data_IF_266385467972
#
_entry.id   IF_266385467972
#
_cell.length_a   1.000
_cell.length_b   1.000
_cell.length_c   1.000
_cell.angle_alpha   90.00
_cell.angle_beta   90.00
_cell.angle_gamma   90.00
#
_symmetry.space_group_name_H-M   'P 1'
#
loop_
_entity.id
_entity.type
_entity.pdbx_description
1 polymer ?
#
# COMPACT_ATOMS: atom_id res chain seq x y z
N UNK A 1 13.35 0.34 -15.76
CA UNK A 1 12.13 -1.04 -14.86
C UNK A 1 10.98 -0.75 -14.63
N UNK A 2 10.12 -2.11 -14.16
CA UNK A 2 8.57 -1.99 -13.71
C UNK A 2 8.10 -1.07 -12.76
N UNK A 3 9.07 -0.66 -12.32
CA UNK A 3 9.08 0.81 -10.97
C UNK A 3 9.58 1.92 -11.14
N UNK A 4 9.39 2.31 -12.54
CA UNK A 4 10.03 3.72 -13.05
C UNK A 4 8.44 4.70 -12.68
N UNK A 5 9.21 5.62 -12.47
CA UNK A 5 8.30 7.03 -12.19
C UNK A 5 8.77 8.08 -13.00
N UNK A 6 8.69 8.01 -14.05
CA UNK A 6 9.45 8.57 -15.45
C UNK A 6 7.99 9.84 -15.83
N UNK A 7 8.08 10.98 -15.31
CA UNK A 7 7.24 11.99 -15.63
C UNK A 7 6.90 12.60 -14.14
N UNK A 8 6.61 11.47 -13.32
CA UNK A 8 6.09 11.81 -11.68
C UNK A 8 6.76 12.95 -11.14
N UNK A 9 6.06 13.75 -10.18
CA UNK A 9 6.41 14.56 -9.37
C UNK A 9 7.29 13.94 -8.30
N UNK A 10 8.38 14.22 -7.93
CA UNK A 10 9.20 13.99 -6.78
C UNK A 10 8.97 15.05 -5.70
N UNK A 11 8.61 14.15 -4.63
CA UNK A 11 8.47 12.65 -3.95
C UNK A 11 7.52 12.06 -4.57
N UNK A 12 7.28 11.17 -4.85
CA UNK A 12 5.72 10.14 -5.59
C UNK A 12 5.46 9.50 -3.93
N UNK A 13 4.35 10.05 -3.31
CA UNK A 13 3.67 9.45 -2.15
C UNK A 13 2.40 8.59 -2.74
N UNK A 14 2.81 7.49 -1.73
CA UNK A 14 2.18 6.05 -1.87
C UNK A 14 1.37 6.10 -0.40
N UNK A 15 0.12 5.86 -0.30
CA UNK A 15 -0.83 5.96 0.90
C UNK A 15 -1.24 4.61 0.63
N UNK A 16 -0.92 3.29 1.63
CA UNK A 16 -1.07 2.43 1.87
C UNK A 16 -2.25 1.96 2.80
N UNK A 17 -3.69 1.39 2.68
CA UNK A 17 -4.73 1.23 3.01
C UNK A 17 -5.31 -0.30 2.88
N UNK A 18 -6.52 0.00 3.64
CA UNK A 18 -6.63 -1.81 3.85
C UNK A 18 -6.94 -2.47 4.76
N UNK A 19 -7.21 -3.44 5.37
CA UNK A 19 -7.88 -4.04 6.93
C UNK A 19 -6.91 -4.85 7.53
N UNK A 20 -6.93 -4.93 8.89
CA UNK A 20 -5.32 -5.84 9.56
C UNK A 20 -5.44 -7.11 8.59
N UNK A 21 -4.30 -7.48 8.52
CA UNK A 21 -3.77 -9.14 8.04
C UNK A 21 -3.83 -9.36 6.74
N UNK A 22 -4.07 -8.39 5.85
CA UNK A 22 -4.18 -8.59 4.24
C UNK A 22 -3.09 -8.41 3.59
N UNK A 23 -1.66 -7.67 4.62
CA UNK A 23 -0.47 -7.65 4.26
C UNK A 23 -0.40 -6.19 3.88
N UNK A 24 -0.41 -5.33 3.98
CA UNK A 24 0.01 -3.90 3.96
C UNK A 24 1.44 -3.46 4.47
N UNK A 25 1.86 -3.91 5.90
CA UNK A 25 3.67 -3.87 5.92
C UNK A 25 4.12 -4.36 4.88
N UNK A 26 4.22 -6.03 4.91
CA UNK A 26 4.96 -6.59 3.97
C UNK A 26 4.71 -6.27 2.37
N UNK A 27 3.52 -5.77 2.18
CA UNK A 27 3.80 -4.90 0.64
C UNK A 27 4.49 -4.03 0.49
N UNK A 28 4.72 -3.05 1.39
CA UNK A 28 5.46 -2.10 1.57
C UNK A 28 6.71 -2.04 1.69
N UNK A 29 7.17 -3.02 2.87
CA UNK A 29 8.34 -3.76 2.21
C UNK A 29 8.97 -4.21 1.64
N UNK A 30 8.01 -4.72 0.44
CA UNK A 30 8.17 -5.20 -0.87
C UNK A 30 8.39 -3.84 -1.73
N UNK A 31 7.49 -3.06 -2.01
CA UNK A 31 8.09 -2.10 -2.65
C UNK A 31 8.47 -1.05 -2.12
N UNK A 32 9.49 -1.08 -1.15
CA UNK A 32 10.40 -0.25 -1.29
C UNK A 32 11.77 -0.90 -1.35
N UNK A 33 11.58 -2.30 -1.11
CA UNK A 33 12.75 -3.29 -2.01
C UNK A 33 12.94 -2.69 -3.03
N UNK A 34 11.34 -2.78 -4.14
CA UNK A 34 11.72 -2.40 -5.46
C UNK A 34 12.00 -1.43 -6.48
N UNK A 35 11.42 -0.31 -5.21
CA UNK A 35 11.63 1.15 -5.84
C UNK A 35 13.75 1.15 -5.71
N UNK A 36 13.99 0.72 -4.51
CA UNK A 36 15.16 0.83 -4.00
C UNK A 36 16.42 0.08 -5.02
N UNK A 37 15.44 -1.40 -5.61
CA UNK A 37 16.49 -2.33 -6.64
C UNK A 37 16.56 -1.29 -7.99
N UNK A 38 15.52 -0.46 -7.99
CA UNK A 38 15.60 0.41 -9.34
C UNK A 38 16.04 1.50 -9.26
N UNK A 39 17.20 1.65 -8.75
CA UNK A 39 17.91 3.16 -8.49
C UNK A 39 17.08 4.24 -7.39
N UNK A 40 15.84 4.02 -7.03
CA UNK A 40 14.91 5.38 -6.38
C UNK A 40 15.11 5.37 -4.46
N UNK A 41 15.22 6.29 -4.38
CA UNK A 41 15.64 6.62 -2.92
C UNK A 41 14.10 7.22 -2.47
N UNK A 42 14.13 6.04 -1.11
CA UNK A 42 12.92 5.71 -0.55
C UNK A 42 12.60 6.12 0.94
N UNK A 43 11.75 6.46 1.02
CA UNK A 43 11.34 7.09 2.74
C UNK A 43 10.07 6.32 3.14
N UNK A 44 10.06 6.10 4.02
CA UNK A 44 8.68 4.79 4.78
C UNK A 44 7.84 5.83 6.09
N UNK A 45 6.86 5.45 6.26
CA UNK A 45 6.13 6.30 7.75
C UNK A 45 5.32 5.32 8.10
N UNK A 46 5.84 5.32 9.59
CA UNK A 46 4.80 4.34 10.19
C UNK A 46 3.81 5.10 10.81
N UNK A 47 2.52 5.49 9.93
CA UNK A 47 1.39 5.77 10.36
C UNK A 47 0.51 4.50 11.47
N UNK A 48 -0.12 3.57 11.20
CA UNK A 48 -0.17 2.48 12.07
C UNK A 48 -0.04 2.74 13.61
N UNK A 49 -0.29 3.82 14.21
CA UNK A 49 0.75 4.40 15.46
C UNK A 49 -0.01 3.41 16.61
N UNK A 50 -1.36 2.30 16.33
CA UNK A 50 -2.23 1.95 17.09
C UNK A 50 -1.52 0.71 17.63
N UNK A 51 -0.49 0.19 16.92
CA UNK A 51 0.10 -0.99 16.81
C UNK A 51 1.61 -0.96 16.95
N UNK A 52 1.76 -1.36 18.06
CA UNK A 52 3.31 -0.75 18.41
C UNK A 52 4.15 -2.29 17.22
N UNK A 53 3.85 -3.42 17.50
CA UNK A 53 3.72 -4.17 16.74
C UNK A 53 4.19 -4.08 15.10
N UNK A 54 3.09 -3.28 14.57
CA UNK A 54 2.96 -2.32 12.85
C UNK A 54 4.44 -1.97 13.17
N UNK A 55 4.63 -0.63 14.15
CA UNK A 55 5.90 0.23 13.56
C UNK A 55 6.87 -0.63 13.90
N UNK A 56 6.79 -1.84 14.93
CA UNK A 56 7.97 -2.75 14.88
C UNK A 56 8.51 -3.04 13.45
N UNK A 57 7.79 -3.96 13.08
CA UNK A 57 7.08 -4.85 12.22
C UNK A 57 7.50 -3.60 10.48
N UNK A 58 7.76 -2.65 10.83
CA UNK A 58 7.73 -1.77 9.74
C UNK A 58 9.33 -1.10 9.48
N UNK A 59 9.73 -1.16 11.05
CA UNK A 59 11.08 -0.85 11.33
C UNK A 59 11.90 -2.24 10.86
N UNK A 60 11.71 -3.59 10.96
CA UNK A 60 12.22 -4.43 10.39
C UNK A 60 12.28 -4.49 9.16
N UNK A 61 11.54 -3.67 8.69
CA UNK A 61 11.30 -3.98 6.82
C UNK A 61 12.30 -3.14 6.51
N UNK A 62 12.26 -1.90 7.28
CA UNK A 62 13.29 -0.23 6.60
C UNK A 62 14.28 -1.23 7.00
N UNK A 63 14.78 -1.69 7.69
CA UNK A 63 16.35 -1.98 8.11
C UNK A 63 16.74 -2.82 7.41
N UNK A 64 15.75 -3.69 6.89
CA UNK A 64 16.24 -4.81 6.05
C UNK A 64 16.26 -4.61 4.48
N UNK A 65 15.58 -3.86 4.39
CA UNK A 65 15.69 -3.35 2.90
C UNK A 65 16.82 -2.16 2.78
N UNK A 66 17.08 -1.48 3.84
CA UNK A 66 18.32 -0.79 4.32
C UNK A 66 17.49 0.70 3.55
N UNK A 67 16.63 1.25 4.27
CA UNK A 67 15.48 2.57 3.56
C UNK A 67 15.58 3.56 5.10
N UNK A 68 15.60 4.85 4.77
CA UNK A 68 14.84 5.58 6.06
C UNK A 68 13.39 5.46 6.33
N UNK A 69 12.68 5.37 7.95
CA UNK A 69 11.60 5.66 8.52
C UNK A 69 11.40 6.80 9.57
N UNK A 70 10.32 7.25 9.13
CA UNK A 70 9.51 7.79 9.92
C UNK A 70 8.63 7.38 11.18
N UNK A 71 9.00 7.51 12.51
CA UNK A 71 8.23 6.85 13.18
C UNK A 71 8.05 7.73 14.44
N UNK A 72 6.75 7.75 15.22
CA UNK A 72 7.01 8.64 16.70
C UNK A 72 6.25 7.06 17.50
N UNK A 73 6.38 7.64 18.71
CA UNK A 73 5.74 6.97 19.78
C UNK A 73 4.43 6.15 19.55
N UNK A 74 3.81 4.65 19.92
CA UNK A 74 2.86 4.24 19.79
C UNK A 74 1.85 5.74 20.51
N UNK A 75 0.76 5.62 19.53
CA UNK A 75 -0.45 6.19 20.44
C UNK A 75 -0.46 7.92 19.17
N UNK A 76 0.50 7.87 18.82
CA UNK A 76 0.73 9.31 18.37
C UNK A 76 0.05 9.38 17.55
N UNK A 77 -0.59 11.06 16.74
CA UNK A 77 -1.10 10.98 15.74
C UNK A 77 -0.69 10.75 14.73
N UNK A 78 -1.43 9.57 13.49
CA UNK A 78 -1.57 9.31 12.40
C UNK A 78 -0.84 10.27 11.64
N UNK A 79 -1.54 11.52 11.52
CA UNK A 79 -1.59 12.57 10.72
C UNK A 79 -0.29 13.22 10.76
N UNK A 80 0.37 13.12 11.69
CA UNK A 80 1.24 14.13 12.73
C UNK A 80 2.73 12.93 11.93
N UNK A 81 2.63 11.85 12.37
CA UNK A 81 3.46 11.23 11.46
C UNK A 81 3.77 11.25 10.12
N UNK A 82 2.60 11.26 9.31
CA UNK A 82 2.20 11.39 8.03
C UNK A 82 2.89 12.65 7.17
N UNK A 83 2.88 13.84 7.76
CA UNK A 83 3.40 15.08 7.81
C UNK A 83 4.73 14.95 8.53
N UNK A 84 5.44 15.02 9.23
CA UNK A 84 6.41 14.36 9.47
C UNK A 84 7.60 13.75 8.14
N UNK A 85 7.15 12.54 7.93
CA UNK A 85 7.58 11.34 7.18
C UNK A 85 7.76 12.22 5.47
N UNK A 86 6.56 13.26 4.74
CA UNK A 86 6.57 13.98 3.78
C UNK A 86 7.29 15.30 3.77
N UNK A 87 7.16 15.80 5.28
CA UNK A 87 8.38 16.79 4.92
C UNK A 87 9.80 16.27 5.00
N UNK A 88 10.33 15.27 5.71
CA UNK A 88 11.65 14.30 5.45
C UNK A 88 12.06 13.92 4.19
N UNK A 89 11.00 13.69 3.39
CA UNK A 89 11.16 12.89 2.32
C UNK A 89 11.42 14.00 1.52
N UNK A 90 10.65 14.93 1.54
CA UNK A 90 11.13 16.48 0.54
C UNK A 90 12.11 17.11 0.86
N UNK A 91 12.45 17.44 2.06
CA UNK A 91 14.22 17.69 2.41
C UNK A 91 15.05 16.98 2.18
N UNK A 92 15.17 15.66 1.85
CA UNK A 92 16.03 14.46 1.50
C UNK A 92 15.65 14.49 0.17
N UNK A 93 14.97 15.37 -0.62
CA UNK A 93 14.73 14.45 -2.34
C UNK A 93 14.82 12.96 -2.43
N UNK A 94 13.64 12.67 -1.72
CA UNK A 94 12.99 11.72 -1.82
C UNK A 94 12.45 11.37 -3.29
N UNK A 95 12.64 9.97 -3.76
CA UNK A 95 11.89 9.68 -5.31
C UNK A 95 10.66 9.09 -4.73
N UNK A 96 10.89 8.84 -3.49
CA UNK A 96 9.19 8.25 -3.30
C UNK A 96 8.80 7.88 -1.58
N UNK A 97 7.81 8.31 -0.90
CA UNK A 97 7.30 8.10 0.44
C UNK A 97 6.11 6.92 0.50
N UNK A 98 6.26 5.92 1.05
CA UNK A 98 5.37 5.29 1.39
C UNK A 98 4.55 5.13 2.43
N UNK A 99 3.55 5.48 3.06
CA UNK A 99 3.25 5.64 4.66
C UNK A 99 1.96 4.50 4.78
N UNK A 100 2.15 3.58 6.05
CA UNK A 100 1.76 2.88 6.22
C UNK A 100 0.59 3.27 7.08
N UNK A 101 -0.25 2.35 7.27
CA UNK A 101 -1.85 3.49 7.93
C UNK A 101 -2.63 2.13 8.87
N UNK A 102 -3.92 2.46 9.81
CA UNK A 102 -4.22 1.64 10.38
C UNK A 102 -4.64 1.06 9.48
N UNK A 103 -5.47 -0.51 9.84
CA UNK A 103 -6.72 -1.29 9.13
C UNK A 103 -7.95 -1.05 9.79
N UNK A 104 -8.12 -1.04 10.87
CA UNK A 104 -9.25 -1.06 11.87
C UNK A 104 -10.88 -0.84 11.07
N UNK A 105 -11.59 -1.95 10.52
CA UNK A 105 -12.65 -1.74 9.73
C UNK A 105 -14.06 -1.88 10.35
N UNK A 106 -13.82 -2.31 12.08
CA UNK A 106 -14.99 -2.09 12.70
C UNK A 106 -15.41 -0.86 13.35
N UNK A 107 -14.50 0.07 13.33
CA UNK A 107 -14.69 1.46 13.36
C UNK A 107 -14.64 2.35 12.31
N UNK A 108 -15.30 2.23 11.19
CA UNK A 108 -15.57 2.49 9.78
C UNK A 108 -15.03 4.14 9.84
N UNK A 109 -16.11 4.70 11.01
CA UNK A 109 -15.93 6.19 11.15
C UNK A 109 -14.55 6.98 11.26
N UNK A 110 -14.04 6.35 12.54
CA UNK A 110 -13.04 6.49 12.89
C UNK A 110 -11.65 6.45 11.48
N UNK A 111 -11.98 5.20 11.36
CA UNK A 111 -10.87 5.40 9.91
C UNK A 111 -10.97 5.75 9.23
N UNK A 112 -11.74 6.41 8.60
CA UNK A 112 -12.04 7.03 7.53
C UNK A 112 -11.51 8.85 7.96
N UNK A 113 -12.37 9.23 9.08
CA UNK A 113 -11.73 10.81 9.76
C UNK A 113 -10.27 10.52 9.84
N UNK A 114 -9.14 9.63 10.15
CA UNK A 114 -8.04 9.69 9.97
C UNK A 114 -7.54 9.38 8.63
N UNK A 115 -8.01 8.40 7.25
CA UNK A 115 -7.30 8.82 6.51
C UNK A 115 -7.66 9.57 5.67
N UNK A 116 -9.14 10.90 5.90
CA UNK A 116 -9.00 12.28 5.55
C UNK A 116 -8.44 12.86 6.22
N UNK A 117 -7.56 13.30 7.35
CA UNK A 117 -6.81 13.61 7.89
C UNK A 117 -5.68 13.78 7.42
N UNK A 118 -5.02 12.10 7.48
CA UNK A 118 -3.81 11.99 6.27
C UNK A 118 -3.64 12.87 5.07
N UNK A 119 -4.58 12.76 4.50
CA UNK A 119 -5.04 13.31 3.04
C UNK A 119 -4.51 15.02 3.13
N UNK A 120 -5.44 15.61 4.27
CA UNK A 120 -4.76 16.83 4.41
C UNK A 120 -3.98 16.97 4.59
N UNK A 121 -3.07 16.82 5.47
CA UNK A 121 -1.68 17.13 6.10
C UNK A 121 -0.97 16.84 5.04
N UNK A 122 -0.40 15.88 4.30
CA UNK A 122 -0.03 15.60 3.16
C UNK A 122 0.23 16.48 1.94
N UNK A 123 -1.45 17.04 1.90
CA UNK A 123 -1.56 18.25 1.05
C UNK A 123 -1.15 19.29 1.44
N UNK A 124 -0.75 20.03 2.14
CA UNK A 124 -0.49 20.78 2.97
C UNK A 124 1.58 20.91 2.39
N UNK A 125 1.96 19.94 2.28
CA UNK A 125 3.63 20.11 1.67
C UNK A 125 3.17 19.77 0.41
N UNK A 126 2.75 18.66 -0.28
CA UNK A 126 2.49 18.58 -1.31
C UNK A 126 1.08 18.67 -1.94
N UNK A 127 0.61 19.69 -2.79
CA UNK A 127 -0.77 19.76 -3.21
C UNK A 127 -1.76 19.00 -4.22
N UNK A 128 -1.04 17.91 -5.03
CA UNK A 128 -1.18 16.72 -5.70
C UNK A 128 -1.36 15.40 -4.69
N UNK A 129 -0.43 15.32 -3.40
CA UNK A 129 -0.61 13.94 -2.43
C UNK A 129 -1.66 13.83 -1.98
N UNK A 130 -1.39 12.53 -1.77
CA UNK A 130 -1.02 11.08 -2.16
C UNK A 130 -1.36 11.08 -3.50
N UNK A 131 -0.34 10.75 -4.55
CA UNK A 131 -0.18 10.47 -5.48
C UNK A 131 -1.20 9.26 -6.22
N UNK A 132 -0.60 8.40 -5.23
CA UNK A 132 -1.48 6.91 -4.84
C UNK A 132 -2.16 6.44 -3.89
N UNK A 133 -3.14 6.09 -3.85
CA UNK A 133 -3.85 5.37 -2.34
C UNK A 133 -4.17 4.21 -2.87
N UNK A 134 -3.22 3.17 -2.18
CA UNK A 134 -3.49 2.07 -2.53
C UNK A 134 -3.72 0.80 -2.02
N UNK A 135 -5.45 0.40 -2.29
CA UNK A 135 -6.03 -0.38 -1.37
C UNK A 135 -5.15 -1.92 -1.30
N UNK A 136 -4.48 -2.54 -0.52
CA UNK A 136 -4.40 -3.78 -0.45
C UNK A 136 -5.52 -4.50 0.15
N UNK A 137 -5.49 -6.10 -0.43
CA UNK A 137 -6.59 -6.66 -0.25
C UNK A 137 -5.85 -8.30 -0.36
N UNK A 138 -6.84 -9.19 0.61
CA UNK A 138 -6.49 -10.74 0.99
C UNK A 138 -6.84 -11.39 -0.45
N UNK A 139 -6.26 -12.12 -1.30
CA UNK A 139 -7.01 -12.91 -2.42
C UNK A 139 -7.85 -14.03 -1.70
N UNK A 140 -7.26 -14.62 -1.12
CA UNK A 140 -8.00 -15.93 -0.63
C UNK A 140 -9.42 -15.80 0.21
N UNK A 141 -9.86 -14.34 0.55
CA UNK A 141 -11.00 -14.05 1.24
C UNK A 141 -12.00 -14.18 -0.09
N UNK A 142 -12.15 -14.22 -0.89
CA UNK A 142 -12.95 -14.43 -1.68
C UNK A 142 -14.14 -13.08 -1.91
N UNK A 143 -15.40 -13.17 -1.88
CA UNK A 143 -16.10 -12.20 -1.76
C UNK A 143 -16.20 -11.32 -0.68
N UNK A 144 -15.38 -11.42 0.94
CA UNK A 144 -14.92 -10.73 1.83
C UNK A 144 -13.99 -9.47 0.88
N UNK A 145 -13.05 -9.76 0.14
CA UNK A 145 -12.25 -8.41 -0.36
C UNK A 145 -13.43 -7.55 -1.03
N UNK A 146 -14.00 -7.92 -1.91
CA UNK A 146 -15.13 -7.33 -2.32
C UNK A 146 -15.92 -6.43 -2.09
N UNK A 147 -16.28 -6.98 -0.65
CA UNK A 147 -16.45 -6.26 0.40
C UNK A 147 -15.95 -5.10 1.20
N UNK A 148 -14.99 -5.56 1.45
CA UNK A 148 -13.88 -4.54 1.46
C UNK A 148 -13.53 -3.44 0.60
N UNK A 149 -13.37 -3.58 -0.21
CA UNK A 149 -13.45 -2.59 -1.19
C UNK A 149 -13.83 -1.83 -2.09
N UNK A 150 -15.22 -2.10 -1.76
CA UNK A 150 -16.52 -1.39 -1.93
C UNK A 150 -16.33 -0.52 -0.63
N UNK A 151 -16.38 -0.69 0.78
CA UNK A 151 -16.12 0.38 2.05
C UNK A 151 -15.15 1.05 2.00
N UNK A 152 -14.04 0.36 1.56
CA UNK A 152 -12.73 1.80 1.18
C UNK A 152 -12.86 2.71 0.27
N UNK A 153 -13.52 2.10 -1.04
CA UNK A 153 -14.01 3.01 -2.08
C UNK A 153 -14.65 3.84 -1.90
N UNK A 154 -15.96 3.96 -0.94
CA UNK A 154 -16.92 4.90 -0.71
C UNK A 154 -16.09 5.85 0.14
N UNK A 155 -15.01 5.88 1.00
CA UNK A 155 -14.87 6.43 1.91
C UNK A 155 -13.94 7.44 1.45
N UNK A 156 -12.30 6.81 0.59
CA UNK A 156 -11.21 7.29 -0.07
C UNK A 156 -11.44 6.91 -1.47
N UNK A 157 -10.21 7.67 -1.98
CA UNK A 157 -10.63 7.81 -3.30
C UNK A 157 -9.49 7.18 -3.40
N UNK A 158 -9.62 5.46 -3.99
CA UNK A 158 -8.55 4.60 -3.90
C UNK A 158 -8.11 4.49 -5.64
N UNK A 159 -7.12 4.62 -6.10
CA UNK A 159 -6.40 5.09 -6.81
C UNK A 159 -5.67 3.62 -7.68
N UNK A 160 -5.48 2.57 -6.89
CA UNK A 160 -4.89 1.10 -7.40
C UNK A 160 -5.13 0.11 -6.34
N UNK A 161 -5.17 -0.71 -6.90
CA UNK A 161 -5.30 -2.53 -5.92
C UNK A 161 -4.00 -3.16 -5.59
N UNK A 162 -3.62 -3.32 -4.68
CA UNK A 162 -2.58 -4.75 -4.38
C UNK A 162 -3.18 -5.77 -3.50
N UNK A 163 -3.10 -6.95 -4.44
CA UNK A 163 -3.70 -8.26 -4.41
C UNK A 163 -2.98 -9.41 -3.44
N UNK A 164 -2.88 -9.78 -2.19
CA UNK A 164 -1.84 -10.56 -1.83
C UNK A 164 -2.46 -12.07 -1.76
N UNK A 165 -1.58 -12.74 -1.35
CA UNK A 165 -1.42 -14.14 -0.92
C UNK A 165 -2.69 -14.94 -1.96
N UNK A 166 -2.05 -14.81 -3.34
CA UNK A 166 -2.71 -15.39 -4.49
C UNK A 166 -1.70 -16.69 -4.59
N UNK A 167 -0.83 -17.05 -4.38
CA UNK A 167 0.12 -17.81 -4.20
C UNK A 167 -0.88 -19.10 -3.91
N UNK A 168 -1.80 -20.43 -4.20
CA UNK A 168 -2.01 -21.47 -3.96
C UNK A 168 -3.64 -21.19 -3.71
N UNK A 169 -4.29 -20.58 -4.45
CA UNK A 169 -5.62 -20.29 -4.04
C UNK A 169 -6.59 -20.27 -5.44
N UNK A 170 -7.66 -21.02 -5.95
CA UNK A 170 -7.74 -20.86 -6.97
C UNK A 170 -9.25 -19.61 -6.97
N UNK A 171 -9.42 -18.87 -6.38
CA UNK A 171 -9.92 -17.73 -5.65
C UNK A 171 -9.58 -16.46 -6.33
N UNK A 172 -8.65 -16.72 -7.35
CA UNK A 172 -7.70 -14.92 -7.54
C UNK A 172 -8.90 -14.48 -9.07
N UNK A 173 -9.83 -15.18 -9.28
CA UNK A 173 -11.34 -14.53 -10.28
C UNK A 173 -11.89 -13.59 -9.23
N UNK A 174 -11.90 -13.40 -8.17
CA UNK A 174 -12.68 -12.33 -7.27
C UNK A 174 -12.01 -10.84 -7.86
N UNK A 175 -10.57 -11.22 -8.08
CA UNK A 175 -9.22 -9.68 -7.73
C UNK A 175 -10.30 -8.97 -9.29
N UNK A 176 -10.65 -9.88 -10.33
CA UNK A 176 -10.94 -9.27 -11.76
C UNK A 176 -12.43 -8.58 -11.46
N UNK A 177 -13.18 -9.48 -10.97
CA UNK A 177 -14.27 -8.91 -10.46
C UNK A 177 -14.67 -7.06 -9.88
N UNK A 178 -13.81 -7.43 -8.64
CA UNK A 178 -13.34 -6.04 -8.21
C UNK A 178 -12.65 -4.81 -9.21
N UNK A 179 -11.86 -5.32 -9.68
CA UNK A 179 -11.06 -4.11 -10.61
C UNK A 179 -12.40 -3.77 -11.73
N UNK A 180 -13.14 -4.69 -12.56
CA UNK A 180 -13.77 -4.41 -12.96
C UNK A 180 -15.37 -3.78 -12.33
N UNK A 181 -15.70 -3.86 -11.13
CA UNK A 181 -16.93 -3.39 -10.51
C UNK A 181 -16.36 -1.78 -10.08
N UNK A 182 -15.19 -1.59 -9.66
CA UNK A 182 -15.07 -0.23 -9.16
C UNK A 182 -13.88 0.37 -10.07
N UNK A 183 -13.70 -0.05 -11.14
CA UNK A 183 -12.78 0.82 -12.39
C UNK A 183 -11.40 1.24 -12.08
N UNK A 184 -11.11 0.59 -10.94
CA UNK A 184 -9.70 0.41 -10.23
C UNK A 184 -8.83 -0.47 -10.35
N UNK A 185 -7.41 -0.06 -11.20
CA UNK A 185 -6.84 -0.83 -11.78
C UNK A 185 -5.73 -1.91 -10.68
N UNK A 186 -6.12 -3.21 -10.59
CA UNK A 186 -4.78 -3.84 -9.99
C UNK A 186 -3.21 -3.50 -10.46
N UNK A 187 -2.83 -3.13 -9.45
CA UNK A 187 -1.40 -2.52 -9.90
C UNK A 187 -0.46 -3.63 -9.47
N UNK A 188 -0.72 -4.50 -8.20
CA UNK A 188 0.24 -5.35 -7.65
C UNK A 188 -0.07 -6.70 -7.51
N UNK A 189 0.41 -7.68 -7.79
CA UNK A 189 0.27 -8.90 -7.19
C UNK A 189 1.41 -9.79 -6.25
N UNK A 190 1.10 -9.91 -5.07
CA UNK A 190 1.66 -10.73 -4.11
C UNK A 190 1.63 -12.13 -3.82
N UNK A 191 3.08 -12.97 -4.11
CA UNK A 191 2.57 -14.35 -4.84
C UNK A 191 3.09 -14.82 -4.05
N UNK A 192 3.70 -15.11 -3.14
CA UNK A 192 4.67 -15.49 -2.00
C UNK A 192 5.21 -14.49 -0.59
N UNK A 193 6.13 -14.77 0.38
CA UNK A 193 6.67 -14.67 1.38
C UNK A 193 8.02 -13.29 0.78
N UNK A 194 8.83 -13.71 0.09
CA UNK A 194 9.65 -13.22 -0.12
C UNK A 194 9.86 -11.62 -0.93
N UNK A 195 11.02 -11.13 -0.27
CA UNK A 195 10.93 -9.85 -0.73
C UNK A 195 10.34 -9.21 -2.42
N UNK A 196 11.27 -10.25 -3.19
CA UNK A 196 10.79 -10.12 -4.29
C UNK A 196 9.40 -10.85 -5.37
N UNK A 197 9.52 -11.17 -4.32
CA UNK A 197 7.40 -12.04 -4.13
C UNK A 197 6.40 -11.23 -4.60
N UNK A 198 6.58 -9.97 -4.99
CA UNK A 198 5.64 -8.84 -5.50
C UNK A 198 5.71 -8.43 -7.20
N UNK A 199 5.07 -8.58 -7.45
CA UNK A 199 4.89 -7.96 -9.12
C UNK A 199 3.68 -7.20 -9.77
N UNK A 200 4.07 -6.64 -10.94
CA UNK A 200 3.55 -6.02 -11.42
C UNK A 200 2.55 -6.75 -11.46
N UNK A 201 0.91 -6.19 -11.90
CA UNK A 201 -0.01 -6.72 -12.54
C UNK A 201 -0.21 -6.76 -13.83
N UNK A 202 -0.35 -8.05 -14.71
CA UNK A 202 -0.11 -8.08 -16.03
C UNK A 202 -1.29 -8.83 -16.10
N UNK A 203 -2.64 -8.15 -17.02
CA UNK A 203 -4.02 -9.00 -17.10
C UNK A 203 -3.87 -10.26 -17.63
N UNK A 204 -2.89 -10.13 -19.11
CA UNK A 204 -2.36 -11.93 -19.72
C UNK A 204 -1.89 -12.78 -19.24
N UNK A 205 -1.28 -12.03 -18.55
CA UNK A 205 0.40 -13.60 -17.32
C UNK A 205 -0.88 -14.00 -16.93
N UNK A 206 -1.92 -12.78 -15.71
CA UNK A 206 -2.81 -13.49 -14.62
C UNK A 206 -3.35 -14.35 -15.04
N UNK A 207 -4.47 -14.07 -16.34
CA UNK A 207 -5.20 -14.46 -16.94
C UNK A 207 -4.65 -16.23 -17.60
N UNK A 208 -4.27 -16.23 -18.06
CA UNK A 208 -3.21 -17.48 -18.58
C UNK A 208 -2.91 -18.63 -17.26
N UNK A 209 -2.18 -18.00 -15.89
CA UNK A 209 -1.75 -18.39 -15.21
C UNK A 209 -3.18 -18.92 -14.28
N UNK A 210 -4.09 -18.08 -14.36
CA UNK A 210 -5.28 -18.91 -14.10
C UNK A 210 -6.65 -20.50 -14.77
N UNK A 211 -5.85 -20.40 -16.18
CA UNK A 211 -6.27 -21.21 -17.04
C UNK A 211 -5.25 -22.59 -17.17
N UNK A 212 -4.08 -22.06 -17.42
CA UNK A 212 -3.04 -23.36 -17.01
C UNK A 212 -2.51 -24.06 -15.41
N UNK A 213 -3.69 -23.08 -14.45
CA UNK A 213 -3.83 -24.03 -13.15
C UNK A 213 -5.04 -25.02 -13.46
N UNK A 214 -5.81 -25.24 -14.21
CA UNK A 214 -6.61 -26.28 -14.14
C UNK A 214 -6.39 -26.75 -15.38
N UNK A 215 -5.50 -27.04 -16.02
CA UNK A 215 -5.20 -28.28 -16.75
C UNK A 215 -3.85 -29.04 -16.20
#
# INVERSE_FOLDING_TARGET
SNFNLEGAKKPYVILVVGVNGVGKTTTIGKLAHQYKKAGKSVMLGAADTFRAAAVDQLTIWSERVGVPIVKQAMGSDPGAVAFDTVQSGVSKNADVIIIDTAGRLHNKKYLMDELGKIHRVVKKIIPDAPHEVLLVLDGSTGQNALEQAKQFTAATHVTALAITKLDGTAKGGVVLAIANQFKIPVKYIGIGEKMDDLQLFNPKEFVNSLFSLNS
#
